data_IF_000845674505
#
_entry.id   IF_000845674505
#
_cell.length_a   1.000
_cell.length_b   1.000
_cell.length_c   1.000
_cell.angle_alpha   90.00
_cell.angle_beta   90.00
_cell.angle_gamma   90.00
#
_symmetry.space_group_name_H-M   'P 1'
#
loop_
_entity.id
_entity.type
_entity.pdbx_description
1 polymer ?
#
# COMPACT_ATOMS: atom_id res chain seq x y z
N UNK A 1 16.19 4.74 -53.86
CA UNK A 1 15.37 3.04 -53.52
C UNK A 1 14.09 3.00 -53.36
N UNK A 2 13.12 2.53 -53.92
CA UNK A 2 12.50 1.71 -54.44
C UNK A 2 12.58 0.51 -53.32
N UNK A 3 11.76 -0.19 -52.85
CA UNK A 3 10.33 -0.55 -53.07
C UNK A 3 10.18 -1.34 -52.11
N UNK A 4 8.47 -0.61 -51.65
CA UNK A 4 7.33 -1.04 -51.80
C UNK A 4 7.07 -3.01 -51.94
N UNK A 5 6.27 -3.44 -50.72
CA UNK A 5 5.20 -5.07 -51.13
C UNK A 5 4.92 -5.09 -49.73
N UNK A 6 3.50 -4.66 -49.13
CA UNK A 6 2.45 -5.53 -49.27
C UNK A 6 2.16 -6.85 -49.43
N UNK A 7 1.43 -7.24 -49.05
CA UNK A 7 0.77 -8.30 -49.24
C UNK A 7 -0.32 -9.07 -47.94
N UNK A 8 -1.04 -8.65 -47.81
CA UNK A 8 -2.62 -9.85 -47.09
C UNK A 8 -2.72 -10.77 -47.40
N UNK A 9 -3.62 -11.84 -46.61
CA UNK A 9 -4.30 -13.12 -46.51
C UNK A 9 -4.60 -13.51 -45.55
N UNK A 10 -5.97 -13.15 -45.09
CA UNK A 10 -6.92 -14.14 -45.30
C UNK A 10 -6.90 -15.56 -45.47
N UNK A 11 -7.54 -16.32 -44.05
CA UNK A 11 -8.71 -17.02 -44.30
C UNK A 11 -9.20 -17.69 -43.35
N UNK A 12 -10.52 -17.92 -42.88
CA UNK A 12 -11.69 -18.65 -42.63
C UNK A 12 -11.21 -19.77 -41.27
N UNK A 13 -12.59 -19.49 -40.40
CA UNK A 13 -13.87 -20.20 -40.09
C UNK A 13 -13.77 -21.56 -40.35
N UNK A 14 -14.19 -22.08 -38.95
CA UNK A 14 -14.70 -23.73 -38.89
C UNK A 14 -15.68 -23.92 -37.94
N UNK A 15 -17.05 -23.42 -38.10
CA UNK A 15 -17.83 -24.16 -37.12
C UNK A 15 -18.49 -25.16 -37.37
N UNK A 16 -18.62 -26.27 -36.56
CA UNK A 16 -19.06 -27.75 -37.18
C UNK A 16 -20.08 -28.22 -35.69
N UNK A 17 -21.36 -28.75 -35.64
CA UNK A 17 -22.11 -28.95 -34.65
C UNK A 17 -22.24 -30.56 -34.50
N UNK A 18 -22.92 -30.69 -33.42
CA UNK A 18 -23.72 -32.63 -33.17
C UNK A 18 -23.49 -32.93 -32.51
N UNK A 19 -24.36 -34.32 -31.46
CA UNK A 19 -25.47 -34.69 -31.62
C UNK A 19 -26.05 -34.95 -30.39
N UNK A 20 -26.97 -35.03 -30.04
CA UNK A 20 -27.85 -36.16 -29.11
C UNK A 20 -27.22 -37.72 -29.48
N UNK A 21 -27.49 -38.12 -28.54
CA UNK A 21 -28.13 -39.55 -28.28
C UNK A 21 -28.47 -39.69 -27.36
N UNK A 22 -30.22 -40.00 -27.66
CA UNK A 22 -30.93 -40.54 -26.75
C UNK A 22 -31.04 -42.36 -26.68
N UNK A 23 -31.38 -43.02 -25.79
CA UNK A 23 -32.01 -44.06 -25.91
C UNK A 23 -31.76 -44.50 -23.94
N UNK A 24 -33.11 -44.69 -23.38
CA UNK A 24 -33.79 -45.93 -23.20
C UNK A 24 -33.32 -46.94 -22.62
N UNK A 25 -34.42 -47.07 -21.31
CA UNK A 25 -34.10 -49.05 -21.12
C UNK A 25 -33.54 -48.50 -19.64
N UNK A 26 -34.72 -48.44 -18.79
CA UNK A 26 -35.89 -49.30 -18.39
C UNK A 26 -35.88 -50.38 -17.66
N UNK A 27 -36.91 -50.65 -16.75
CA UNK A 27 -37.26 -51.69 -15.26
C UNK A 27 -36.36 -50.75 -14.19
N UNK A 28 -37.27 -50.38 -13.50
CA UNK A 28 -38.71 -50.94 -12.56
C UNK A 28 -38.56 -51.09 -11.06
N UNK A 29 -39.03 -51.05 -10.49
CA UNK A 29 -40.10 -50.35 -10.33
C UNK A 29 -40.69 -50.46 -8.05
N UNK A 30 -41.49 -49.63 -8.03
CA UNK A 30 -42.61 -50.63 -6.99
C UNK A 30 -42.07 -49.52 -5.57
N UNK A 31 -42.57 -49.01 -4.61
CA UNK A 31 -43.87 -48.64 -4.02
C UNK A 31 -43.61 -47.63 -3.42
N UNK A 32 -44.73 -46.18 -3.40
CA UNK A 32 -45.73 -46.52 -3.16
C UNK A 32 -45.16 -44.89 -1.43
N UNK A 33 -45.73 -43.64 -2.27
CA UNK A 33 -46.98 -43.61 -1.16
C UNK A 33 -47.22 -42.86 0.01
N UNK A 34 -47.65 -41.75 0.66
CA UNK A 34 -48.30 -40.79 -0.07
C UNK A 34 -48.77 -39.55 0.93
N UNK A 35 -48.84 -38.35 0.54
CA UNK A 35 -49.75 -37.48 0.86
C UNK A 35 -48.74 -36.38 2.44
N UNK A 36 -49.10 -34.87 2.31
CA UNK A 36 -49.46 -34.01 1.94
C UNK A 36 -49.46 -33.28 2.61
N UNK A 37 -49.50 -31.44 2.25
CA UNK A 37 -50.11 -31.02 3.80
C UNK A 37 -49.22 -30.13 4.35
N UNK A 38 -48.61 -28.70 4.83
CA UNK A 38 -48.63 -27.68 5.55
C UNK A 38 -47.81 -27.27 6.53
N UNK A 39 -48.11 -25.92 5.35
CA UNK A 39 -46.86 -25.11 5.51
C UNK A 39 -47.22 -24.60 7.54
N UNK A 40 -45.93 -23.65 7.96
CA UNK A 40 -45.36 -22.57 8.98
C UNK A 40 -45.32 -22.88 9.82
N UNK A 41 -44.53 -21.92 10.59
CA UNK A 41 -44.00 -21.27 11.50
C UNK A 41 -43.94 -21.68 13.26
N UNK A 42 -42.75 -21.18 13.74
CA UNK A 42 -42.90 -20.26 14.65
C UNK A 42 -42.41 -20.66 16.03
N UNK A 43 -41.94 -20.64 17.20
CA UNK A 43 -41.51 -20.37 18.22
C UNK A 43 -41.21 -21.08 19.33
N UNK A 44 -40.20 -21.08 20.28
CA UNK A 44 -40.09 -20.73 21.76
C UNK A 44 -40.18 -21.93 22.63
N UNK A 45 -38.93 -22.11 23.07
CA UNK A 45 -38.76 -22.18 24.91
C UNK A 45 -39.37 -23.45 25.03
N UNK A 46 -37.91 -24.10 26.43
CA UNK A 46 -38.22 -24.83 27.36
C UNK A 46 -36.77 -25.08 28.14
N UNK A 47 -36.61 -24.22 29.25
CA UNK A 47 -35.27 -24.41 29.55
C UNK A 47 -36.00 -25.34 30.81
N UNK A 48 -35.20 -25.92 31.47
CA UNK A 48 -35.27 -26.54 33.11
C UNK A 48 -34.85 -28.03 32.68
N UNK A 49 -33.19 -27.66 33.50
CA UNK A 49 -32.70 -28.06 34.61
C UNK A 49 -32.85 -29.34 35.31
N UNK A 50 -31.74 -30.09 35.50
CA UNK A 50 -31.07 -31.01 36.75
C UNK A 50 -29.73 -31.06 36.83
N UNK A 51 -29.80 -30.88 38.08
CA UNK A 51 -28.73 -30.92 38.88
C UNK A 51 -28.44 -31.85 39.14
N UNK A 52 -27.21 -33.16 38.99
CA UNK A 52 -27.19 -34.71 39.86
C UNK A 52 -25.41 -34.82 39.99
N UNK A 53 -25.22 -34.01 41.21
CA UNK A 53 -24.06 -34.65 42.07
C UNK A 53 -23.72 -35.58 42.65
N UNK A 54 -23.14 -36.47 42.01
CA UNK A 54 -22.41 -37.38 42.91
C UNK A 54 -20.83 -37.64 42.99
N UNK A 55 -20.40 -37.18 44.37
CA UNK A 55 -19.18 -37.39 44.52
C UNK A 55 -18.82 -38.92 45.03
N UNK A 56 -17.74 -39.33 44.92
CA UNK A 56 -16.92 -40.35 45.75
C UNK A 56 -15.34 -40.54 44.71
N UNK A 57 -14.62 -39.70 45.38
CA UNK A 57 -13.38 -40.16 46.42
C UNK A 57 -12.82 -41.61 45.88
N UNK A 58 -11.27 -41.69 45.59
CA UNK A 58 -10.47 -42.25 46.45
C UNK A 58 -9.11 -43.21 45.49
N UNK A 59 -7.53 -42.65 46.26
CA UNK A 59 -6.65 -43.50 46.33
C UNK A 59 -5.27 -43.56 45.49
N UNK A 60 -4.84 -42.56 45.47
CA UNK A 60 -2.67 -43.33 45.73
C UNK A 60 -2.72 -44.15 44.32
N UNK A 61 -1.38 -42.89 44.32
CA UNK A 61 -0.21 -43.56 44.87
C UNK A 61 0.82 -44.35 43.91
N UNK A 62 1.63 -44.12 43.02
CA UNK A 62 2.77 -44.69 42.70
C UNK A 62 4.24 -44.22 42.34
N UNK A 63 4.71 -43.60 43.55
CA UNK A 63 6.11 -43.29 42.52
C UNK A 63 7.05 -44.61 42.36
N UNK A 64 8.05 -44.37 41.47
CA UNK A 64 9.19 -44.49 41.15
C UNK A 64 9.64 -44.33 39.69
N UNK A 65 11.04 -44.79 39.05
CA UNK A 65 11.98 -43.92 39.90
C UNK A 65 12.93 -44.27 38.18
N UNK A 66 13.65 -43.11 38.26
CA UNK A 66 15.52 -42.80 37.83
C UNK A 66 15.69 -43.71 36.48
N UNK A 67 16.70 -43.08 35.44
CA UNK A 67 17.95 -43.62 34.58
C UNK A 67 17.78 -43.68 32.99
N UNK A 68 18.44 -42.75 32.55
CA UNK A 68 19.58 -42.90 32.06
C UNK A 68 19.99 -41.91 31.22
N UNK A 69 21.04 -40.50 31.26
CA UNK A 69 22.25 -40.91 30.76
C UNK A 69 22.82 -40.48 29.69
N UNK A 70 23.04 -39.41 28.85
CA UNK A 70 23.62 -39.67 27.60
C UNK A 70 24.52 -37.85 28.12
N UNK A 71 25.39 -37.56 28.99
CA UNK A 71 26.23 -36.66 28.44
C UNK A 71 27.08 -36.68 26.87
N UNK A 72 27.05 -35.53 26.31
CA UNK A 72 28.46 -35.36 25.74
C UNK A 72 28.16 -34.42 25.37
N UNK A 73 29.65 -33.74 26.06
CA UNK A 73 30.66 -32.93 26.10
C UNK A 73 31.66 -32.87 24.96
N UNK A 74 31.44 -32.22 24.15
CA UNK A 74 33.27 -31.50 23.31
C UNK A 74 33.09 -30.00 22.93
N UNK A 75 34.06 -30.04 24.19
CA UNK A 75 34.62 -28.34 24.49
C UNK A 75 36.08 -29.00 22.88
N UNK A 76 35.93 -28.51 22.41
CA UNK A 76 37.13 -28.06 21.72
C UNK A 76 37.68 -26.45 21.12
N UNK A 77 38.40 -26.32 22.45
CA UNK A 77 39.19 -24.85 22.72
C UNK A 77 40.89 -24.73 21.70
N UNK A 78 40.21 -23.74 20.60
CA UNK A 78 41.72 -23.36 19.90
C UNK A 78 41.73 -21.76 19.91
N UNK A 79 42.65 -21.63 20.87
CA UNK A 79 43.62 -20.33 20.87
C UNK A 79 44.79 -20.48 19.98
N UNK A 80 45.03 -19.28 18.94
CA UNK A 80 45.83 -18.84 18.74
C UNK A 80 45.85 -17.63 17.88
N UNK A 81 45.75 -16.63 18.25
CA UNK A 81 47.47 -15.73 18.46
C UNK A 81 47.71 -15.01 17.13
N UNK A 82 47.07 -13.49 16.88
CA UNK A 82 48.19 -12.43 16.08
C UNK A 82 48.97 -12.68 14.74
N UNK A 83 48.81 -11.79 14.30
CA UNK A 83 49.82 -11.66 13.47
C UNK A 83 49.64 -10.25 12.49
N UNK A 84 49.54 -8.77 12.89
CA UNK A 84 49.95 -7.72 12.67
C UNK A 84 50.38 -7.62 11.64
N UNK A 85 49.65 -7.23 10.31
CA UNK A 85 50.73 -6.74 8.70
C UNK A 85 50.17 -5.61 8.18
N UNK A 86 50.91 -4.28 8.63
CA UNK A 86 50.47 -3.25 7.69
C UNK A 86 51.16 -3.12 6.48
N UNK A 87 50.19 -3.00 5.63
CA UNK A 87 50.36 -2.33 4.26
C UNK A 87 49.51 -1.29 3.57
N UNK A 88 49.85 0.35 4.20
CA UNK A 88 50.24 1.82 3.64
C UNK A 88 50.48 1.68 2.36
N UNK A 89 49.69 2.13 1.51
CA UNK A 89 50.24 2.94 0.19
C UNK A 89 49.95 3.94 -0.29
N UNK A 90 51.14 4.64 0.58
CA UNK A 90 50.63 6.28 0.15
C UNK A 90 51.54 6.89 -1.01
N UNK A 91 51.33 7.77 -1.73
CA UNK A 91 52.27 8.42 -3.27
C UNK A 91 50.80 9.03 -4.16
N UNK A 92 51.44 10.36 -4.39
CA UNK A 92 52.16 11.36 -3.75
C UNK A 92 51.71 12.42 -3.73
N UNK A 93 52.32 13.13 -3.19
CA UNK A 93 51.99 15.05 -2.94
C UNK A 93 53.32 15.92 -3.60
N UNK A 94 53.34 16.17 -4.52
CA UNK A 94 54.42 17.26 -5.19
C UNK A 94 53.90 18.52 -5.04
N UNK A 95 55.00 19.12 -4.87
CA UNK A 95 54.78 20.75 -3.58
C UNK A 95 55.20 21.78 -4.75
N UNK A 96 54.65 22.67 -3.92
CA UNK A 96 54.56 24.50 -4.24
C UNK A 96 55.33 25.22 -5.20
N UNK A 97 55.25 26.15 -5.49
CA UNK A 97 55.33 27.43 -5.82
C UNK A 97 54.47 28.21 -5.85
N UNK A 98 54.73 29.33 -4.54
CA UNK A 98 54.01 30.28 -4.29
C UNK A 98 55.20 32.23 -5.00
N UNK A 99 53.88 32.59 -5.63
CA UNK A 99 54.38 33.92 -5.44
C UNK A 99 53.01 35.23 -5.61
N UNK A 100 52.33 35.92 -5.63
CA UNK A 100 52.39 36.69 -4.42
C UNK A 100 52.11 37.92 -5.01
N UNK A 101 51.01 38.61 -4.02
CA UNK A 101 50.95 40.17 -3.56
C UNK A 101 49.83 40.73 -4.03
N UNK A 102 49.21 41.33 -3.67
CA UNK A 102 48.34 41.86 -2.60
C UNK A 102 47.55 42.95 -2.27
N UNK A 103 46.30 43.15 -1.95
CA UNK A 103 45.95 44.49 -1.53
C UNK A 103 45.20 45.77 -2.25
N UNK A 104 44.05 45.54 -2.21
CA UNK A 104 43.08 46.79 -1.58
C UNK A 104 42.62 47.18 -2.78
N UNK A 105 41.08 47.74 -2.75
CA UNK A 105 40.37 49.07 -3.02
C UNK A 105 40.86 50.29 -2.92
N UNK A 106 40.74 51.41 -3.75
CA UNK A 106 39.44 52.34 -3.45
C UNK A 106 39.08 53.20 -4.47
N UNK A 107 37.95 53.72 -4.76
CA UNK A 107 37.40 55.10 -5.55
C UNK A 107 39.01 56.05 -6.38
N UNK A 108 37.87 56.43 -7.10
CA UNK A 108 37.89 57.82 -7.21
C UNK A 108 36.77 58.01 -8.01
N UNK A 109 36.34 59.28 -8.16
CA UNK A 109 35.33 60.01 -8.86
C UNK A 109 36.26 61.30 -9.56
N UNK A 110 35.27 61.37 -11.10
CA UNK A 110 34.32 62.83 -11.39
C UNK A 110 33.96 62.54 -12.62
N UNK A 111 32.35 62.59 -12.36
CA UNK A 111 31.59 64.00 -13.05
C UNK A 111 31.94 65.07 -14.35
N UNK A 112 31.13 65.26 -15.15
CA UNK A 112 29.95 66.43 -15.74
C UNK A 112 29.31 65.87 -16.64
N UNK A 113 27.94 66.33 -16.70
CA UNK A 113 27.33 67.29 -16.13
C UNK A 113 26.56 68.22 -17.65
N UNK A 114 25.49 68.03 -17.82
CA UNK A 114 24.47 68.66 -18.32
C UNK A 114 23.06 68.61 -17.84
N UNK A 115 22.55 69.36 -17.74
CA UNK A 115 21.21 69.72 -17.34
C UNK A 115 20.36 70.35 -18.29
N UNK A 116 19.04 70.12 -18.74
CA UNK A 116 17.75 70.78 -19.44
C UNK A 116 16.59 69.85 -19.58
N UNK A 117 15.33 69.40 -18.79
CA UNK A 117 13.64 70.29 -18.98
C UNK A 117 13.46 70.22 -19.53
N UNK A 118 12.21 69.45 -18.98
CA UNK A 118 10.66 69.29 -19.22
C UNK A 118 10.47 68.13 -20.38
N UNK A 119 9.53 67.57 -20.54
CA UNK A 119 8.40 67.28 -21.22
C UNK A 119 7.76 66.26 -20.56
N UNK A 120 6.91 66.71 -19.60
CA UNK A 120 5.71 65.97 -19.18
C UNK A 120 4.83 65.47 -20.11
N UNK A 121 4.96 64.61 -21.08
CA UNK A 121 4.73 63.65 -22.48
C UNK A 121 3.36 62.95 -21.33
N UNK A 122 1.95 63.22 -21.32
CA UNK A 122 0.87 62.71 -21.47
C UNK A 122 1.30 61.31 -22.29
N UNK A 123 0.98 60.25 -22.20
CA UNK A 123 1.25 58.58 -23.67
C UNK A 123 -0.42 59.19 -22.85
N UNK A 124 -1.17 59.42 -23.40
CA UNK A 124 -2.16 59.07 -23.92
C UNK A 124 -2.73 58.07 -24.11
N UNK A 125 -3.70 57.00 -22.99
CA UNK A 125 -3.80 55.28 -22.87
C UNK A 125 -4.32 55.16 -24.21
N UNK A 126 -3.35 54.81 -25.19
CA UNK A 126 -4.17 53.61 -25.81
C UNK A 126 -4.31 52.56 -25.01
N UNK A 127 -5.90 52.35 -24.68
CA UNK A 127 -6.62 51.08 -24.78
C UNK A 127 -5.78 50.06 -26.15
N UNK A 128 -4.96 49.70 -25.55
CA UNK A 128 -4.71 49.14 -27.43
C UNK A 128 -4.91 47.66 -26.33
N UNK A 129 -6.58 47.40 -26.53
CA UNK A 129 -6.74 45.80 -26.34
C UNK A 129 -6.02 44.92 -26.28
N UNK A 130 -5.10 44.62 -25.26
CA UNK A 130 -4.62 43.18 -25.44
C UNK A 130 -5.34 42.13 -26.03
N UNK A 131 -4.70 41.73 -27.11
CA UNK A 131 -5.63 40.48 -28.03
C UNK A 131 -5.58 39.32 -27.02
N UNK A 132 -7.24 39.47 -26.62
CA UNK A 132 -7.52 38.18 -25.71
C UNK A 132 -7.00 36.66 -26.35
N UNK A 133 -5.94 36.62 -25.70
CA UNK A 133 -5.23 34.88 -26.23
C UNK A 133 -5.95 33.99 -24.95
N UNK A 134 -6.98 33.18 -25.46
CA UNK A 134 -7.18 32.75 -24.71
C UNK A 134 -6.06 31.12 -24.90
N UNK A 135 -5.85 31.12 -23.37
CA UNK A 135 -4.90 29.94 -23.11
C UNK A 135 -5.33 28.61 -22.30
N UNK A 136 -4.89 27.30 -23.10
CA UNK A 136 -5.42 25.98 -22.63
C UNK A 136 -4.28 25.13 -22.43
N UNK A 137 -4.65 24.63 -21.38
CA UNK A 137 -3.00 23.98 -20.27
C UNK A 137 -3.86 22.61 -20.24
N UNK A 138 -3.41 21.56 -20.01
CA UNK A 138 -3.68 19.92 -19.83
C UNK A 138 -2.57 19.81 -18.28
N UNK A 139 -3.38 19.52 -17.47
CA UNK A 139 -2.50 19.61 -16.12
C UNK A 139 -3.11 17.92 -15.44
N UNK A 140 -1.92 17.24 -15.00
CA UNK A 140 -2.16 16.75 -13.82
C UNK A 140 -2.04 16.98 -12.47
N UNK A 141 -3.45 15.90 -11.92
CA UNK A 141 -3.01 16.21 -10.55
C UNK A 141 -1.79 15.50 -9.54
N UNK A 142 -1.06 16.09 -8.34
CA UNK A 142 0.53 15.54 -7.85
C UNK A 142 -0.33 14.28 -7.40
N UNK A 143 0.78 13.00 -8.12
CA UNK A 143 0.89 12.10 -7.61
C UNK A 143 1.32 11.93 -6.55
N UNK A 144 0.64 10.89 -5.37
CA UNK A 144 1.32 10.68 -4.06
C UNK A 144 1.80 9.66 -4.12
N UNK A 145 2.77 9.49 -3.19
CA UNK A 145 3.82 8.60 -2.63
C UNK A 145 3.06 7.38 -1.51
N UNK A 146 2.73 6.54 -2.08
CA UNK A 146 2.53 5.21 -1.40
C UNK A 146 2.99 3.78 -1.39
N UNK A 147 4.02 3.35 0.46
CA UNK A 147 3.98 2.39 0.72
C UNK A 147 3.27 1.07 0.35
N UNK A 148 3.28 0.24 0.08
CA UNK A 148 2.72 -1.31 0.08
C UNK A 148 3.76 -2.26 1.08
N UNK A 149 3.13 -2.13 2.27
CA UNK A 149 3.61 -2.83 3.82
C UNK A 149 2.96 -4.21 3.42
N UNK A 150 3.68 -5.29 2.83
CA UNK A 150 3.16 -6.36 2.90
C UNK A 150 3.76 -7.87 3.81
N UNK A 151 2.59 -8.58 4.26
CA UNK A 151 2.93 -9.76 5.15
C UNK A 151 3.54 -10.61 4.08
N UNK A 152 4.61 -11.28 4.68
CA UNK A 152 5.69 -11.94 3.82
C UNK A 152 6.12 -13.93 5.16
N UNK A 153 5.01 -13.43 6.33
CA UNK A 153 4.84 -14.35 7.03
C UNK A 153 4.83 -16.27 5.88
N UNK A 154 4.87 -17.28 7.27
CA UNK A 154 5.05 -18.45 6.73
C UNK A 154 3.26 -18.58 6.54
N UNK A 155 2.15 -18.41 7.39
CA UNK A 155 0.93 -18.26 7.12
C UNK A 155 0.86 -17.89 5.64
N UNK A 156 0.71 -16.81 4.85
CA UNK A 156 0.81 -16.48 3.64
C UNK A 156 1.29 -17.32 2.58
N UNK A 157 2.42 -18.16 3.28
CA UNK A 157 2.46 -19.39 2.24
C UNK A 157 2.08 -20.63 1.99
N UNK A 158 1.61 -21.22 3.56
CA UNK A 158 1.12 -22.47 3.93
C UNK A 158 -0.62 -22.44 3.83
N UNK A 159 -1.27 -21.16 4.16
CA UNK A 159 -3.23 -21.15 4.17
C UNK A 159 -3.05 -21.10 3.07
N UNK A 160 -4.48 -21.92 2.69
CA UNK A 160 -5.02 -22.20 1.80
C UNK A 160 -6.24 -21.40 1.14
N UNK A 161 -6.76 -20.78 0.53
CA UNK A 161 -7.94 -20.26 0.36
C UNK A 161 -9.18 -20.18 -0.90
N UNK A 162 -10.42 -20.70 -0.82
CA UNK A 162 -10.96 -20.34 -2.01
C UNK A 162 -11.36 -19.29 -2.89
N UNK A 163 -10.20 -18.60 -3.47
CA UNK A 163 -9.95 -17.28 -3.78
C UNK A 163 -10.83 -16.84 -4.72
N UNK A 164 -11.55 -17.88 -5.66
CA UNK A 164 -12.35 -17.34 -6.64
C UNK A 164 -13.92 -17.97 -6.32
N UNK A 165 -14.30 -18.25 -4.93
CA UNK A 165 -15.93 -18.69 -4.58
C UNK A 165 -16.23 -19.32 -5.33
N UNK A 166 -15.10 -21.04 -5.75
CA UNK A 166 -15.92 -21.75 -6.55
C UNK A 166 -14.99 -23.03 -6.21
N UNK A 167 -16.08 -23.81 -5.13
CA UNK A 167 -15.18 -25.30 -4.56
C UNK A 167 -15.17 -26.13 -5.77
N UNK A 168 -14.89 -26.09 -6.59
CA UNK A 168 -14.40 -26.67 -7.85
C UNK A 168 -13.35 -26.58 -8.40
N UNK A 169 -12.45 -25.12 -8.36
CA UNK A 169 -11.04 -25.34 -8.35
C UNK A 169 -10.46 -25.42 -7.72
N UNK A 170 -9.20 -25.63 -7.50
CA UNK A 170 -7.75 -25.87 -6.42
C UNK A 170 -8.02 -24.71 -6.04
N UNK A 171 -7.80 -24.23 -4.60
CA UNK A 171 -7.25 -23.73 -3.38
C UNK A 171 -5.63 -22.97 -4.02
N UNK A 172 -5.68 -22.10 -3.69
CA UNK A 172 -4.09 -20.95 -3.94
C UNK A 172 -3.98 -20.39 -2.56
N UNK A 173 -2.33 -20.33 -1.98
CA UNK A 173 -2.42 -19.73 -0.80
C UNK A 173 -2.14 -18.00 -1.19
N UNK A 174 -2.55 -17.51 0.23
CA UNK A 174 -3.15 -16.16 0.14
C UNK A 174 -2.12 -14.94 -0.48
N UNK A 175 -0.90 -15.68 -0.24
CA UNK A 175 0.52 -14.76 -1.31
C UNK A 175 0.29 -14.69 -2.65
N UNK A 176 0.00 -15.94 -3.31
CA UNK A 176 -0.47 -16.20 -4.42
C UNK A 176 -1.50 -14.92 -5.17
N UNK A 177 -2.55 -14.82 -4.33
CA UNK A 177 -4.01 -13.83 -4.90
C UNK A 177 -3.31 -12.42 -4.68
N UNK A 178 -2.59 -12.08 -3.05
CA UNK A 178 -2.06 -10.68 -3.02
C UNK A 178 -0.55 -10.09 -4.12
N UNK A 179 -0.21 -11.25 -4.65
CA UNK A 179 1.06 -11.18 -5.76
C UNK A 179 0.28 -10.66 -7.30
N UNK A 180 -1.10 -11.26 -7.33
CA UNK A 180 -2.15 -10.91 -8.69
C UNK A 180 -2.22 -9.43 -8.31
N UNK A 181 -2.84 -9.26 -7.07
CA UNK A 181 -3.52 -8.26 -6.66
C UNK A 181 -2.62 -7.16 -7.01
N UNK A 182 -1.13 -7.15 -5.83
CA UNK A 182 -0.60 -6.23 -6.18
C UNK A 182 0.00 -5.78 -7.80
N UNK A 183 0.26 -6.63 -8.57
CA UNK A 183 0.37 -6.29 -10.05
C UNK A 183 -0.75 -5.79 -11.06
N UNK A 184 -1.79 -6.23 -10.37
CA UNK A 184 -3.14 -5.18 -11.29
C UNK A 184 -2.47 -4.15 -10.41
N UNK A 185 -2.89 -3.91 -9.27
CA UNK A 185 -2.84 -2.36 -8.68
C UNK A 185 -1.63 -1.53 -8.71
N UNK A 186 -0.51 -1.87 -8.64
CA UNK A 186 0.68 -0.98 -9.43
C UNK A 186 0.49 -1.12 -10.56
N UNK A 187 0.49 -2.17 -11.35
CA UNK A 187 0.11 -1.85 -13.06
C UNK A 187 -1.02 -0.66 -14.01
N UNK A 188 -1.80 -0.83 -12.93
CA UNK A 188 -3.32 0.28 -13.34
C UNK A 188 -2.83 1.36 -12.93
N UNK A 189 -2.60 1.36 -11.60
CA UNK A 189 -1.86 2.94 -11.08
C UNK A 189 -0.76 3.92 -11.21
N UNK A 190 0.34 2.91 -11.65
CA UNK A 190 1.61 2.98 -12.46
C UNK A 190 1.75 4.55 -12.49
N UNK A 191 0.93 5.16 -13.38
CA UNK A 191 1.63 6.65 -13.99
C UNK A 191 0.69 7.84 -12.87
N UNK A 192 -0.02 7.28 -11.66
CA UNK A 192 -1.24 8.45 -11.09
C UNK A 192 -0.53 7.99 -9.44
N UNK A 193 0.20 7.13 -9.34
CA UNK A 193 0.84 6.84 -8.09
C UNK A 193 2.12 6.94 -8.10
N UNK A 194 2.78 7.14 -7.10
CA UNK A 194 4.43 6.67 -6.63
C UNK A 194 4.66 5.64 -5.97
N UNK A 195 4.98 4.19 -6.09
CA UNK A 195 4.07 2.95 -5.48
C UNK A 195 6.44 2.45 -4.94
N UNK A 196 5.92 2.03 -4.29
CA UNK A 196 7.02 1.84 -2.79
C UNK A 196 6.52 0.09 -2.39
N UNK A 197 7.86 -0.61 -2.58
CA UNK A 197 6.72 -1.81 -1.61
C UNK A 197 8.03 -2.37 -0.43
N UNK A 198 7.27 -2.91 0.48
CA UNK A 198 8.59 -3.14 2.18
C UNK A 198 8.04 -4.49 2.69
N UNK A 199 8.88 -5.50 2.84
CA UNK A 199 7.99 -6.56 2.94
C UNK A 199 8.62 -7.00 4.50
N UNK A 200 7.41 -7.63 5.03
CA UNK A 200 7.71 -7.84 6.59
C UNK A 200 7.01 -9.46 6.43
N UNK A 201 7.92 -10.57 7.14
CA UNK A 201 9.15 -10.29 7.76
C UNK A 201 10.01 -10.39 6.41
N UNK A 202 11.53 -9.89 6.23
CA UNK A 202 12.38 -9.84 5.03
C UNK A 202 12.38 -11.33 4.21
N UNK A 203 12.70 -10.89 3.05
CA UNK A 203 13.43 -12.11 2.66
C UNK A 203 14.89 -12.98 3.18
N UNK A 204 15.19 -12.40 4.28
CA UNK A 204 16.30 -12.46 4.95
C UNK A 204 16.19 -13.62 6.36
N UNK A 205 14.43 -13.72 6.59
CA UNK A 205 13.87 -14.54 7.81
C UNK A 205 14.06 -15.41 7.30
N UNK A 206 14.69 -16.09 8.43
CA UNK A 206 14.53 -17.87 8.89
C UNK A 206 13.66 -18.87 8.86
N UNK A 207 13.53 -19.65 8.73
CA UNK A 207 12.57 -21.18 9.30
C UNK A 207 12.99 -21.93 10.44
N UNK A 208 13.26 -20.65 11.54
CA UNK A 208 14.07 -21.06 12.56
C UNK A 208 12.74 -20.45 13.94
N UNK A 209 12.40 -21.02 14.44
CA UNK A 209 11.62 -20.76 16.12
C UNK A 209 12.39 -20.04 16.83
N UNK A 210 12.37 -18.43 16.66
CA UNK A 210 13.53 -17.63 17.25
C UNK A 210 13.43 -16.45 17.07
N UNK A 211 14.44 -14.76 17.30
CA UNK A 211 14.28 -13.90 16.70
C UNK A 211 14.72 -14.11 15.01
N UNK A 212 15.73 -14.93 14.56
CA UNK A 212 15.79 -14.85 12.70
C UNK A 212 14.55 -15.18 12.11
N UNK A 213 13.54 -15.29 12.76
CA UNK A 213 12.04 -15.56 11.90
C UNK A 213 11.45 -14.32 11.99
N UNK A 214 11.71 -12.97 12.84
CA UNK A 214 11.55 -12.47 12.75
C UNK A 214 12.36 -10.57 11.90
N UNK A 215 13.20 -11.68 11.32
CA UNK A 215 14.44 -10.56 10.49
C UNK A 215 13.40 -9.59 9.52
N UNK A 216 14.15 -8.33 9.77
CA UNK A 216 12.99 -7.04 9.12
C UNK A 216 14.05 -6.12 8.14
N UNK A 217 13.93 -5.90 7.22
CA UNK A 217 14.89 -5.00 6.78
C UNK A 217 14.79 -3.61 7.71
N UNK A 218 15.79 -2.78 7.16
CA UNK A 218 15.82 -1.42 7.69
C UNK A 218 15.56 -0.47 6.78
N UNK A 219 15.31 -0.42 5.20
CA UNK A 219 15.26 0.10 3.95
C UNK A 219 14.16 -1.28 3.47
N UNK A 220 13.13 -0.24 3.06
CA UNK A 220 12.04 -0.75 1.81
C UNK A 220 12.95 -1.94 0.83
N UNK A 221 12.76 -2.77 0.10
CA UNK A 221 12.44 -3.65 -0.76
C UNK A 221 12.52 -2.89 -2.19
N UNK A 222 11.45 -1.76 -2.22
CA UNK A 222 11.73 -1.12 -3.28
C UNK A 222 11.26 0.69 -2.63
N UNK A 223 12.22 1.20 -2.60
CA UNK A 223 11.94 3.11 -2.18
C UNK A 223 11.21 3.37 -3.39
N UNK A 224 9.70 4.26 -2.38
CA UNK A 224 9.00 4.93 -3.75
C UNK A 224 9.62 5.86 -4.81
N UNK A 225 8.85 5.83 -5.79
CA UNK A 225 9.49 6.35 -6.88
C UNK A 225 7.98 6.06 -8.17
N UNK A 226 7.82 6.70 -9.20
CA UNK A 226 7.28 6.41 -10.41
C UNK A 226 7.41 5.53 -11.08
N UNK A 227 6.60 4.59 -11.82
CA UNK A 227 6.70 3.35 -12.71
C UNK A 227 7.68 2.47 -12.10
N UNK A 228 7.15 2.28 -10.89
CA UNK A 228 7.73 1.25 -10.09
C UNK A 228 7.07 -0.48 -10.02
N UNK A 229 5.76 0.00 -10.59
CA UNK A 229 5.55 -1.59 -11.04
C UNK A 229 6.18 -2.76 -11.06
N UNK A 230 6.86 -2.62 -12.55
CA UNK A 230 7.77 -3.90 -12.68
C UNK A 230 9.01 -3.87 -11.63
N UNK A 231 9.67 -3.00 -10.61
CA UNK A 231 10.47 -2.65 -10.11
C UNK A 231 9.62 -3.93 -8.68
N UNK A 232 8.93 -3.65 -8.27
CA UNK A 232 7.95 -4.47 -7.39
C UNK A 232 7.78 -6.08 -7.62
N UNK A 233 7.29 -6.14 -8.70
CA UNK A 233 6.88 -7.55 -8.89
C UNK A 233 7.97 -8.22 -9.35
N UNK A 234 9.60 -7.39 -9.65
CA UNK A 234 10.49 -8.18 -9.87
C UNK A 234 11.27 -8.22 -8.53
N UNK A 235 10.89 -7.81 -7.22
CA UNK A 235 11.58 -7.92 -5.71
C UNK A 235 10.53 -9.22 -5.50
N UNK A 236 9.44 -8.72 -4.97
CA UNK A 236 8.76 -9.56 -4.26
C UNK A 236 8.45 -10.60 -4.55
N UNK A 237 8.33 -11.99 -3.50
CA UNK A 237 8.01 -13.63 -3.90
C UNK A 237 7.05 -13.44 -4.98
N UNK A 238 7.51 -14.45 -6.08
CA UNK A 238 6.57 -14.93 -7.01
C UNK A 238 5.47 -15.64 -6.56
N UNK A 239 4.03 -15.52 -7.68
CA UNK A 239 2.69 -16.28 -6.86
C UNK A 239 2.89 -18.20 -6.74
N UNK A 240 4.16 -18.47 -7.47
CA UNK A 240 4.43 -19.92 -7.12
C UNK A 240 5.54 -20.37 -5.96
N UNK A 241 5.58 -19.20 -4.95
CA UNK A 241 6.73 -19.72 -4.18
C UNK A 241 5.63 -19.84 -2.79
N UNK A 242 6.32 -21.30 -2.41
CA UNK A 242 5.40 -22.00 -1.49
C UNK A 242 6.03 -22.33 0.10
N UNK A 243 7.26 -21.38 0.22
CA UNK A 243 8.24 -22.14 1.00
C UNK A 243 8.97 -20.46 1.43
N UNK A 244 8.30 -19.67 2.13
CA UNK A 244 8.09 -18.63 3.24
C UNK A 244 8.33 -19.08 4.63
N UNK A 245 8.74 -18.66 5.63
CA UNK A 245 8.93 -18.45 6.73
C UNK A 245 8.96 -17.15 7.48
N UNK A 246 8.64 -17.23 8.77
CA UNK A 246 8.74 -16.09 9.87
C UNK A 246 7.56 -15.94 10.53
N UNK A 247 7.43 -15.18 11.69
CA UNK A 247 6.60 -14.36 12.07
C UNK A 247 6.10 -12.97 11.08
N UNK A 248 5.18 -12.15 12.31
CA UNK A 248 4.26 -11.63 11.40
C UNK A 248 5.10 -9.80 12.30
N UNK A 249 6.47 -9.26 12.21
CA UNK A 249 6.72 -8.30 12.60
C UNK A 249 6.45 -6.89 12.17
N UNK A 250 5.17 -6.77 12.13
CA UNK A 250 3.90 -5.84 11.28
C UNK A 250 4.66 -3.91 11.92
N UNK A 251 5.26 -4.30 13.38
CA UNK A 251 5.62 -2.75 14.04
C UNK A 251 7.03 -2.50 13.12
N UNK A 252 7.54 -3.57 12.70
CA UNK A 252 9.25 -3.08 11.93
C UNK A 252 8.88 -2.61 10.52
N UNK A 253 7.85 -3.69 9.83
CA UNK A 253 7.79 -3.24 8.77
C UNK A 253 6.92 -1.99 8.50
N UNK A 254 5.83 -1.63 8.97
CA UNK A 254 5.68 -0.15 9.25
C UNK A 254 6.63 0.90 9.52
N UNK A 255 7.43 0.71 10.80
CA UNK A 255 8.19 1.62 11.25
C UNK A 255 9.45 1.84 9.75
N UNK A 256 9.65 1.05 9.00
CA UNK A 256 10.43 1.32 7.78
C UNK A 256 9.98 1.98 6.97
N UNK A 257 8.41 1.47 6.58
CA UNK A 257 7.95 2.16 5.64
C UNK A 257 7.81 3.49 5.55
N UNK A 258 7.45 4.13 7.05
CA UNK A 258 6.79 5.14 7.67
C UNK A 258 8.51 6.23 7.43
N UNK A 259 9.54 5.48 7.86
CA UNK A 259 11.16 6.42 8.39
C UNK A 259 11.32 6.95 6.69
N UNK A 260 10.86 5.49 5.57
CA UNK A 260 10.86 6.18 4.19
C UNK A 260 9.89 7.26 3.34
N UNK A 261 9.13 7.22 4.15
CA UNK A 261 8.10 8.04 3.44
C UNK A 261 8.20 9.45 3.94
N UNK A 262 8.85 9.35 5.41
CA UNK A 262 9.28 10.59 5.56
C UNK A 262 10.58 11.45 5.19
N UNK A 263 10.79 10.43 4.85
CA UNK A 263 12.48 11.14 4.26
C UNK A 263 12.15 12.01 2.95
N UNK A 264 11.12 11.92 1.78
CA UNK A 264 10.32 11.97 0.79
C UNK A 264 10.24 13.34 1.29
N UNK A 265 9.86 14.46 0.31
CA UNK A 265 8.73 15.72 0.61
C UNK A 265 7.64 15.40 1.06
N UNK A 266 7.53 16.52 2.01
CA UNK A 266 6.46 16.25 2.70
C UNK A 266 5.23 16.89 1.92
N UNK A 267 5.35 18.09 1.25
CA UNK A 267 4.51 18.69 0.56
C UNK A 267 3.32 17.37 -0.19
N UNK A 268 4.14 16.04 -0.94
CA UNK A 268 3.69 15.26 -1.26
C UNK A 268 2.53 14.31 -0.38
N UNK A 269 1.77 14.02 -0.75
CA UNK A 269 0.45 12.98 0.28
C UNK A 269 1.39 11.72 0.37
N UNK A 270 0.99 11.42 1.32
CA UNK A 270 1.62 10.22 1.62
C UNK A 270 0.84 9.09 2.43
N UNK A 271 0.69 8.08 2.12
CA UNK A 271 0.28 6.82 2.89
C UNK A 271 0.77 5.59 2.88
N UNK A 272 0.36 4.75 3.87
CA UNK A 272 0.73 2.94 4.13
C UNK A 272 -0.60 2.04 3.86
N UNK A 273 -0.22 1.15 2.91
CA UNK A 273 -1.10 0.20 2.62
C UNK A 273 -0.88 -0.91 3.26
N UNK A 274 -0.92 -1.33 4.72
CA UNK A 274 -0.70 -2.46 5.47
C UNK A 274 -1.92 -3.87 5.35
N UNK A 275 -0.67 -4.57 4.61
CA UNK A 275 -1.68 -5.96 3.84
C UNK A 275 -1.54 -7.58 4.79
N UNK A 276 -1.98 -8.12 5.46
CA UNK A 276 -1.52 -9.02 6.18
C UNK A 276 -2.73 -10.36 6.52
N UNK A 277 -2.47 -11.56 6.99
CA UNK A 277 -3.64 -12.29 7.00
C UNK A 277 -3.78 -12.66 8.73
N UNK A 278 -3.04 -12.04 9.49
CA UNK A 278 -2.87 -12.12 11.43
C UNK A 278 -2.43 -10.96 11.82
N UNK A 279 -2.82 -10.89 13.18
CA UNK A 279 -2.39 -10.05 13.64
C UNK A 279 -0.62 -10.29 14.19
N UNK A 280 -0.24 -9.13 14.06
CA UNK A 280 1.35 -8.58 14.84
C UNK A 280 1.83 -9.64 15.99
N UNK A 281 3.03 -9.90 15.50
CA UNK A 281 3.28 -10.40 16.70
C UNK A 281 5.36 -9.95 16.32
N UNK A 282 6.67 -10.63 17.15
CA UNK A 282 7.41 -10.60 16.86
C UNK A 282 8.11 -9.32 17.65
N UNK A 283 7.46 -8.94 18.41
CA UNK A 283 7.57 -7.93 19.31
C UNK A 283 9.39 -7.81 19.79
N UNK A 284 9.91 -6.42 19.52
CA UNK A 284 11.61 -6.45 19.43
C UNK A 284 11.69 -6.30 21.15
N UNK A 285 10.73 -6.11 22.08
CA UNK A 285 10.93 -6.11 23.50
C UNK A 285 10.49 -7.88 24.32
N UNK A 286 9.79 -8.84 23.53
CA UNK A 286 10.15 -9.78 23.34
C UNK A 286 11.44 -10.63 24.12
N UNK A 287 11.07 -10.97 25.78
CA UNK A 287 12.27 -11.65 26.46
C UNK A 287 12.30 -13.34 26.39
N UNK A 288 11.60 -13.99 25.28
CA UNK A 288 11.56 -15.36 25.12
C UNK A 288 10.85 -15.96 23.87
N UNK A 289 10.68 -16.87 23.30
CA UNK A 289 9.62 -17.53 21.88
C UNK A 289 8.54 -17.00 22.01
N UNK A 290 8.13 -17.47 23.34
CA UNK A 290 6.74 -17.49 23.86
C UNK A 290 6.11 -16.21 23.42
N UNK A 291 6.95 -15.11 24.06
CA UNK A 291 6.53 -13.68 23.62
C UNK A 291 7.01 -13.13 22.58
N UNK A 292 7.72 -13.53 21.78
CA UNK A 292 7.87 -13.78 20.09
C UNK A 292 6.64 -14.13 19.26
N UNK A 293 6.25 -14.94 19.48
CA UNK A 293 5.31 -15.31 18.67
C UNK A 293 4.10 -15.74 19.34
N UNK A 294 3.50 -16.26 20.38
CA UNK A 294 2.63 -15.83 20.69
C UNK A 294 1.78 -14.94 21.95
N UNK A 295 2.47 -13.71 21.73
CA UNK A 295 2.12 -12.52 22.39
C UNK A 295 1.73 -11.65 21.35
N UNK A 296 0.12 -10.59 21.80
CA UNK A 296 0.60 -9.62 20.29
C UNK A 296 1.62 -8.64 20.38
N UNK A 297 1.99 -7.76 19.56
CA UNK A 297 2.81 -6.86 19.20
C UNK A 297 1.79 -5.40 19.38
N UNK A 298 1.92 -4.93 20.55
CA UNK A 298 1.40 -3.50 20.55
C UNK A 298 1.93 -2.46 20.24
N UNK A 299 2.87 -2.97 20.09
CA UNK A 299 3.65 -1.53 19.26
C UNK A 299 2.98 -0.78 17.77
N UNK A 300 2.10 -2.13 17.18
CA UNK A 300 1.79 -1.48 15.53
C UNK A 300 0.89 -0.86 16.01
N UNK A 301 -0.40 -0.37 16.95
CA UNK A 301 -1.07 0.94 17.26
C UNK A 301 0.05 1.87 16.69
N UNK A 302 0.54 1.98 18.18
CA UNK A 302 1.39 3.17 18.25
C UNK A 302 2.35 4.01 16.97
N UNK A 303 2.61 2.92 16.20
CA UNK A 303 3.67 3.60 15.29
C UNK A 303 2.65 3.94 14.00
N UNK A 304 1.68 3.44 13.94
CA UNK A 304 0.54 3.72 13.06
C UNK A 304 -0.07 5.34 13.57
N UNK A 305 -0.42 5.32 14.56
CA UNK A 305 -1.14 6.32 15.08
C UNK A 305 0.06 7.45 14.94
N UNK A 306 1.58 7.03 15.36
CA UNK A 306 2.68 7.97 15.33
C UNK A 306 2.70 8.98 13.41
N UNK A 307 2.57 7.51 12.74
CA UNK A 307 2.49 8.15 11.48
C UNK A 307 1.47 9.05 10.62
N UNK A 308 0.33 8.40 11.22
CA UNK A 308 -1.18 8.88 11.13
C UNK A 308 -1.36 10.89 11.75
N UNK A 309 -0.13 10.96 12.56
CA UNK A 309 -0.21 12.62 13.09
C UNK A 309 0.77 13.12 12.53
N UNK A 310 1.36 12.31 11.78
CA UNK A 310 2.33 13.20 10.83
C UNK A 310 1.95 13.04 9.63
N UNK A 311 0.84 12.79 8.91
CA UNK A 311 -0.08 13.15 7.43
C UNK A 311 0.28 12.17 7.24
N UNK A 312 0.40 10.62 7.80
CA UNK A 312 0.83 9.04 6.51
C UNK A 312 -0.23 8.48 7.48
N UNK A 313 -1.28 8.45 7.10
CA UNK A 313 -2.76 7.54 7.19
C UNK A 313 -1.59 6.17 6.62
N UNK A 314 -2.60 5.24 7.49
CA UNK A 314 -2.40 3.43 7.14
C UNK A 314 -3.86 3.05 7.01
N UNK A 315 -3.76 2.38 6.01
CA UNK A 315 -4.66 1.66 5.63
C UNK A 315 -4.24 0.06 5.84
N UNK A 316 -5.04 -0.63 6.87
CA UNK A 316 -5.01 -2.00 6.72
C UNK A 316 -6.15 -3.01 6.17
N UNK A 317 -5.43 -3.68 5.25
CA UNK A 317 -6.20 -4.99 4.83
C UNK A 317 -5.80 -6.29 5.11
N UNK A 318 -7.02 -7.26 5.43
CA UNK A 318 -6.74 -8.33 6.15
C UNK A 318 -7.56 -9.30 5.03
N UNK A 319 -6.87 -10.28 4.86
CA UNK A 319 -6.81 -11.53 3.76
C UNK A 319 -7.71 -12.84 5.11
N UNK A 320 -8.65 -12.66 4.91
CA UNK A 320 -8.91 -14.23 5.72
C UNK A 320 -9.12 -13.70 7.14
N UNK A 321 -9.17 -12.77 7.94
CA UNK A 321 -9.45 -12.44 9.26
C UNK A 321 -10.51 -13.00 9.98
N UNK A 322 -9.91 -14.25 11.00
CA UNK A 322 -11.04 -14.74 11.68
C UNK A 322 -11.53 -13.99 12.89
N UNK A 323 -13.00 -13.79 13.63
CA UNK A 323 -13.36 -12.96 14.15
C UNK A 323 -13.85 -13.43 15.53
N UNK A 324 -12.90 -14.17 15.98
CA UNK A 324 -12.99 -15.14 17.51
C UNK A 324 -12.09 -14.75 17.72
N UNK A 325 -11.99 -14.67 19.01
CA UNK A 325 -10.64 -15.43 20.11
C UNK A 325 -9.92 -16.05 19.71
N UNK A 326 -8.90 -16.31 19.74
CA UNK A 326 -7.45 -17.52 19.22
C UNK A 326 -6.94 -17.48 20.45
N UNK A 327 -7.10 -19.09 21.05
CA UNK A 327 -6.39 -19.53 22.05
C UNK A 327 -6.22 -20.84 21.61
N UNK A 328 -5.29 -21.26 20.47
CA UNK A 328 -5.26 -22.75 20.52
C UNK A 328 -4.06 -23.34 20.78
N UNK A 329 -3.45 -22.56 21.24
CA UNK A 329 -2.14 -22.68 21.89
C UNK A 329 -0.46 -23.19 20.82
N UNK A 330 -0.90 -22.84 19.79
CA UNK A 330 -0.18 -23.08 18.18
C UNK A 330 0.68 -22.33 18.39
N UNK A 331 2.06 -22.11 18.46
CA UNK A 331 2.98 -21.45 18.28
C UNK A 331 2.50 -20.88 16.35
N UNK A 332 2.87 -19.56 16.73
CA UNK A 332 2.96 -18.87 14.94
C UNK A 332 1.52 -17.53 15.13
N UNK A 333 0.49 -17.41 15.67
CA UNK A 333 -0.37 -16.63 16.11
C UNK A 333 -0.56 -16.04 17.84
N UNK A 334 -0.77 -14.29 18.02
CA UNK A 334 -0.71 -14.17 19.58
C UNK A 334 -2.35 -15.10 19.80
N UNK A 335 -2.10 -15.61 20.98
CA UNK A 335 -2.82 -15.82 21.92
C UNK A 335 -3.78 -15.02 22.73
N UNK A 336 -4.91 -15.24 22.96
CA UNK A 336 -5.57 -14.31 23.85
C UNK A 336 -6.43 -13.12 23.18
N UNK A 337 -6.42 -13.07 22.20
CA UNK A 337 -7.31 -11.65 21.36
C UNK A 337 -7.75 -12.17 20.55
N UNK A 338 -8.99 -11.43 19.71
CA UNK A 338 -9.62 -11.19 18.54
C UNK A 338 -8.60 -10.27 17.18
N UNK A 339 -8.10 -11.46 16.05
CA UNK A 339 -7.48 -10.54 15.54
C UNK A 339 -8.51 -9.35 14.91
N UNK A 340 -9.63 -9.33 14.47
CA UNK A 340 -10.48 -8.73 13.83
C UNK A 340 -10.65 -7.42 14.81
N UNK A 341 -10.81 -7.39 16.23
CA UNK A 341 -10.96 -6.32 17.39
C UNK A 341 -9.49 -5.52 17.05
N UNK A 342 -8.66 -6.16 17.05
CA UNK A 342 -6.98 -5.45 17.06
C UNK A 342 -6.83 -5.04 15.92
N UNK A 343 -6.80 -5.26 14.51
CA UNK A 343 -6.97 -4.52 13.35
C UNK A 343 -7.84 -3.80 13.52
N UNK A 344 -8.97 -3.70 13.66
CA UNK A 344 -9.83 -2.39 13.60
C UNK A 344 -8.98 -1.49 14.48
N UNK A 345 -8.09 -2.15 15.41
CA UNK A 345 -7.74 -0.96 16.37
C UNK A 345 -6.45 -0.38 15.90
N UNK A 346 -5.56 -0.85 14.80
CA UNK A 346 -4.20 -0.56 14.50
C UNK A 346 -5.15 0.55 13.25
N UNK A 347 -6.27 0.21 12.26
CA UNK A 347 -6.94 0.99 11.23
C UNK A 347 -7.11 2.31 11.74
N UNK A 348 -8.00 2.26 13.16
CA UNK A 348 -8.32 3.44 13.76
C UNK A 348 -7.48 4.67 14.45
N UNK A 349 -6.03 3.81 14.78
CA UNK A 349 -4.92 4.26 14.93
C UNK A 349 -4.44 5.20 13.75
N UNK A 350 -3.81 4.33 12.95
CA UNK A 350 -3.70 4.58 11.83
C UNK A 350 -4.60 5.60 10.93
N UNK A 351 -5.51 6.67 11.41
CA UNK A 351 -6.60 7.30 10.40
C UNK A 351 -7.49 6.93 9.53
N UNK A 352 -7.93 5.42 9.22
CA UNK A 352 -8.67 5.08 8.18
C UNK A 352 -9.61 4.73 9.09
N UNK A 353 -10.27 4.19 10.25
CA UNK A 353 -11.19 4.21 10.84
C UNK A 353 -11.32 2.25 11.53
N UNK A 354 -11.76 1.19 9.81
CA UNK A 354 -11.94 0.17 9.81
C UNK A 354 -10.48 -0.64 9.25
N UNK A 355 -10.66 -1.68 8.95
CA UNK A 355 -9.72 -2.69 8.47
C UNK A 355 -10.88 -2.93 7.13
N UNK A 356 -10.26 -3.28 6.27
CA UNK A 356 -11.18 -3.87 5.11
C UNK A 356 -10.48 -5.60 5.19
N UNK A 357 -11.41 -6.37 5.85
CA UNK A 357 -11.29 -7.81 5.56
C UNK A 357 -11.60 -8.31 4.29
N UNK A 358 -11.25 -9.62 3.75
CA UNK A 358 -11.71 -10.07 2.75
C UNK A 358 -11.60 -11.27 2.21
N UNK A 359 -12.43 -11.83 1.88
CA UNK A 359 -12.89 -13.37 2.26
C UNK A 359 -12.69 -14.58 0.83
N UNK A 360 -12.13 -13.62 -0.36
CA UNK A 360 -11.76 -13.87 -1.14
C UNK A 360 -11.05 -12.88 -2.14
N UNK A 361 -10.39 -13.51 -3.65
CA UNK A 361 -8.99 -12.29 -4.40
C UNK A 361 -9.97 -11.15 -4.93
N UNK A 362 -11.39 -11.38 -5.41
CA UNK A 362 -11.93 -10.22 -5.52
C UNK A 362 -12.29 -9.28 -4.65
N UNK A 363 -12.78 -9.51 -3.17
CA UNK A 363 -12.64 -8.59 -2.33
C UNK A 363 -11.39 -7.90 -1.94
N UNK A 364 -9.72 -8.81 -2.10
CA UNK A 364 -8.79 -8.39 -1.96
C UNK A 364 -8.87 -7.24 -3.43
N UNK A 365 -8.89 -7.68 -4.37
CA UNK A 365 -8.41 -6.48 -5.24
C UNK A 365 -9.48 -5.35 -5.01
N UNK A 366 -10.73 -5.15 -4.80
CA UNK A 366 -11.73 -4.26 -4.53
C UNK A 366 -11.16 -3.30 -3.63
N UNK A 367 -10.92 -4.05 -2.27
CA UNK A 367 -10.55 -3.30 -1.02
C UNK A 367 -9.03 -2.61 -1.08
N UNK A 368 -8.31 -2.90 -2.40
CA UNK A 368 -6.85 -2.18 -2.57
C UNK A 368 -7.44 -0.97 -3.06
N UNK A 369 -8.15 -1.36 -4.74
CA UNK A 369 -8.48 -0.35 -5.39
C UNK A 369 -9.52 0.73 -4.57
N UNK A 370 -10.09 0.31 -3.85
CA UNK A 370 -10.95 1.38 -2.95
C UNK A 370 -9.81 2.64 -2.00
N UNK A 371 -8.88 1.26 -1.43
CA UNK A 371 -7.77 2.35 -0.93
C UNK A 371 -6.89 3.51 -2.11
N UNK A 372 -6.56 2.94 -2.91
CA UNK A 372 -6.00 3.58 -4.04
C UNK A 372 -6.63 5.03 -4.53
N UNK A 373 -7.81 4.92 -4.75
CA UNK A 373 -8.84 5.71 -5.15
C UNK A 373 -8.62 6.84 -3.90
N UNK A 374 -8.96 6.33 -2.79
CA UNK A 374 -9.17 7.50 -1.90
C UNK A 374 -7.51 8.36 -1.47
N UNK A 375 -6.39 7.98 -1.72
CA UNK A 375 -5.08 8.07 -1.62
C UNK A 375 -5.02 9.33 -2.52
N UNK A 376 -5.38 8.80 -3.76
CA UNK A 376 -5.12 10.07 -4.97
C UNK A 376 -5.79 11.04 -4.56
N UNK A 377 -5.53 12.40 -5.37
CA UNK A 377 -4.80 14.18 -4.78
C UNK A 377 -6.28 13.88 -5.78
N UNK A 378 -6.66 15.58 -5.23
CA UNK A 378 -7.51 16.25 -6.79
C UNK A 378 -7.03 17.68 -6.68
N UNK A 379 -6.15 17.81 -6.47
CA UNK A 379 -4.86 19.02 -6.34
C UNK A 379 -4.46 19.62 -7.44
N UNK A 380 -4.92 20.57 -9.01
CA UNK A 380 -3.90 20.77 -9.63
C UNK A 380 -3.09 22.16 -9.39
N UNK A 381 -1.48 21.83 -9.13
CA UNK A 381 -0.77 22.82 -9.57
C UNK A 381 -0.87 23.52 -10.75
N UNK A 382 -0.83 24.87 -10.59
CA UNK A 382 -0.77 25.40 -11.69
C UNK A 382 0.70 25.93 -11.89
N UNK A 383 1.31 26.26 -13.13
CA UNK A 383 2.58 26.60 -13.51
C UNK A 383 2.75 28.11 -13.44
N UNK A 384 1.91 29.39 -13.68
CA UNK A 384 1.60 30.05 -13.40
C UNK A 384 0.27 30.79 -12.93
N UNK A 385 0.05 31.80 -12.15
CA UNK A 385 -1.45 32.15 -12.06
C UNK A 385 -2.00 33.26 -13.21
N UNK A 386 -3.26 32.61 -13.20
CA UNK A 386 -4.33 32.90 -13.80
C UNK A 386 -4.26 34.71 -14.04
N UNK A 387 -4.04 35.27 -15.22
CA UNK A 387 -3.89 36.84 -15.34
C UNK A 387 -5.53 37.43 -15.14
N UNK A 388 -6.30 36.27 -15.32
CA UNK A 388 -7.55 36.73 -15.25
C UNK A 388 -8.51 35.66 -14.47
N UNK A 389 -8.25 35.49 -13.17
CA UNK A 389 -9.06 34.16 -12.30
C UNK A 389 -10.05 33.38 -12.31
N UNK A 390 -11.41 34.91 -12.44
CA UNK A 390 -12.36 34.70 -12.04
C UNK A 390 -13.19 34.08 -13.49
N UNK A 391 -12.31 33.85 -14.68
CA UNK A 391 -12.90 33.40 -16.02
C UNK A 391 -12.16 32.22 -16.68
N UNK A 392 -11.51 31.33 -15.17
CA UNK A 392 -11.04 30.21 -15.69
C UNK A 392 -11.94 29.34 -16.17
N UNK A 393 -11.66 28.31 -17.01
CA UNK A 393 -12.97 26.90 -16.70
C UNK A 393 -12.25 25.91 -16.70
N UNK A 394 -12.79 25.01 -15.89
CA UNK A 394 -12.16 23.63 -15.75
C UNK A 394 -12.77 22.33 -16.14
N UNK A 395 -12.23 21.96 -17.33
CA UNK A 395 -12.97 20.88 -17.84
C UNK A 395 -12.35 19.53 -17.29
N UNK A 396 -13.24 18.37 -17.14
CA UNK A 396 -12.59 16.85 -16.42
C UNK A 396 -13.30 16.26 -17.38
N UNK A 397 -12.76 15.60 -18.10
CA UNK A 397 -13.61 13.97 -19.35
C UNK A 397 -14.41 14.80 -20.24
N UNK A 398 -14.05 15.98 -20.49
CA UNK A 398 -15.11 16.58 -21.06
C UNK A 398 -15.95 17.53 -20.95
N UNK A 399 -16.09 17.42 -19.39
CA UNK A 399 -17.45 17.85 -18.52
C UNK A 399 -16.59 18.85 -17.91
N UNK A 400 -17.63 20.32 -18.79
CA UNK A 400 -17.30 21.36 -17.86
C UNK A 400 -17.73 21.73 -16.22
N UNK A 401 -16.95 21.93 -15.14
CA UNK A 401 -17.21 22.09 -13.79
C UNK A 401 -17.35 23.76 -13.34
N UNK A 402 -18.11 23.57 -12.69
CA UNK A 402 -18.65 24.79 -12.05
C UNK A 402 -17.95 25.17 -11.27
N UNK A 403 -17.22 27.04 -10.84
CA UNK A 403 -16.19 27.31 -9.90
C UNK A 403 -17.29 27.60 -8.25
N UNK A 404 -16.56 26.93 -7.12
CA UNK A 404 -17.26 26.98 -6.02
C UNK A 404 -16.20 27.90 -4.84
N UNK A 405 -16.76 27.92 -3.63
CA UNK A 405 -16.03 28.72 -2.84
C UNK A 405 -15.32 27.52 -1.60
N UNK A 406 -15.44 26.53 -1.61
CA UNK A 406 -14.86 25.49 -0.81
C UNK A 406 -15.91 24.33 -1.05
N UNK A 407 -15.12 23.34 -1.04
CA UNK A 407 -15.62 21.82 -0.98
C UNK A 407 -17.30 21.53 -0.33
N UNK A 408 -17.04 21.92 0.77
CA UNK A 408 -18.79 21.96 1.45
C UNK A 408 -20.12 23.16 0.84
N UNK A 409 -19.27 23.69 -0.36
CA UNK A 409 -20.78 24.14 -1.23
C UNK A 409 -21.06 23.36 -3.05
N UNK A 410 -20.49 21.84 -2.71
CA UNK A 410 -21.02 20.89 -3.64
C UNK A 410 -19.74 20.26 -4.64
N UNK A 411 -20.40 20.27 -5.74
CA UNK A 411 -19.34 19.22 -6.53
C UNK A 411 -19.04 20.54 -7.35
N UNK A 412 -17.88 20.60 -7.73
CA UNK A 412 -17.35 21.86 -8.27
C UNK A 412 -15.89 22.19 -8.36
N UNK A 413 -14.95 23.18 -8.28
CA UNK A 413 -14.10 23.58 -8.09
C UNK A 413 -13.31 24.88 -7.84
N UNK A 414 -11.83 25.00 -6.45
CA UNK A 414 -11.84 26.30 -6.21
C UNK A 414 -10.46 26.77 -6.08
N UNK A 415 -9.41 27.88 -5.79
CA UNK A 415 -8.34 27.95 -5.96
C UNK A 415 -7.85 27.96 -4.53
N UNK A 416 -7.34 26.68 -4.26
CA UNK A 416 -6.89 26.54 -2.25
C UNK A 416 -5.41 27.33 -2.20
N UNK A 417 -4.56 27.48 -2.89
CA UNK A 417 -4.08 28.54 -2.65
C UNK A 417 -4.46 29.80 -3.86
N UNK A 418 -3.60 30.73 -3.31
CA UNK A 418 -4.45 32.31 -4.57
C UNK A 418 -3.92 32.10 -5.55
N UNK A 419 -4.67 31.24 -6.17
CA UNK A 419 -4.60 31.45 -7.89
C UNK A 419 -3.27 30.61 -8.60
N UNK A 420 -2.74 29.69 -7.41
CA UNK A 420 -1.58 28.65 -7.63
C UNK A 420 -1.92 27.34 -7.96
N UNK A 421 -3.21 26.87 -7.35
CA UNK A 421 -3.76 25.62 -6.89
C UNK A 421 -4.95 25.77 -7.11
N UNK A 422 -5.27 24.02 -8.23
CA UNK A 422 -7.02 24.16 -7.89
C UNK A 422 -7.33 22.86 -7.31
N UNK A 423 -8.61 23.09 -6.55
CA UNK A 423 -8.89 22.18 -5.77
C UNK A 423 -10.22 21.87 -6.31
N UNK A 424 -10.30 20.40 -6.59
CA UNK A 424 -11.81 19.65 -7.04
C UNK A 424 -12.37 18.83 -6.31
N UNK A 425 -13.31 19.12 -6.00
CA UNK A 425 -14.82 18.71 -5.59
C UNK A 425 -15.42 18.12 -5.55
N UNK A 426 -15.84 17.06 -4.55
CA UNK A 426 -17.28 15.76 -5.08
C UNK A 426 -17.01 15.21 -6.38
N UNK A 427 -18.05 15.01 -7.04
CA UNK A 427 -17.99 14.61 -8.46
C UNK A 427 -17.40 15.15 -9.44
N UNK A 428 -16.37 16.60 -9.41
CA UNK A 428 -15.43 16.81 -10.04
C UNK A 428 -13.92 15.96 -9.75
N UNK A 429 -14.04 16.18 -8.29
CA UNK A 429 -12.88 15.34 -8.36
C UNK A 429 -12.25 13.51 -8.56
N UNK A 430 -13.71 13.10 -8.55
CA UNK A 430 -14.23 11.74 -8.81
C UNK A 430 -13.73 11.86 -10.34
N UNK A 431 -14.46 12.58 -11.20
CA UNK A 431 -14.14 12.61 -12.78
C UNK A 431 -12.65 12.53 -12.79
N UNK A 432 -11.93 13.16 -12.13
CA UNK A 432 -10.52 14.13 -12.34
C UNK A 432 -9.59 12.23 -12.00
N UNK A 433 -10.00 11.99 -11.09
CA UNK A 433 -9.39 10.08 -10.47
C UNK A 433 -9.61 9.63 -11.66
N UNK A 434 -10.71 9.53 -12.53
CA UNK A 434 -11.17 8.91 -13.32
C UNK A 434 -10.51 9.16 -14.83
N UNK A 435 -10.13 10.53 -15.26
CA UNK A 435 -10.03 11.12 -16.24
C UNK A 435 -8.31 10.86 -16.45
N UNK A 436 -7.21 11.49 -15.35
CA UNK A 436 -5.94 11.61 -15.03
C UNK A 436 -5.54 12.73 -15.55
N UNK A 437 -6.61 13.91 -15.79
CA UNK A 437 -5.71 15.32 -15.96
C UNK A 437 -7.44 15.74 -16.49
N UNK A 438 -6.56 16.89 -16.11
CA UNK A 438 -7.51 18.51 -16.68
C UNK A 438 -7.54 19.22 -17.20
N UNK A 439 -8.33 19.96 -18.55
CA UNK A 439 -8.24 21.08 -19.00
C UNK A 439 -8.30 22.32 -18.91
N UNK A 440 -7.43 22.94 -18.66
CA UNK A 440 -7.60 24.03 -17.81
C UNK A 440 -7.71 25.12 -18.86
N UNK A 441 -8.57 26.16 -18.70
CA UNK A 441 -8.36 27.33 -19.89
C UNK A 441 -8.88 28.49 -19.65
N UNK A 442 -7.91 29.84 -19.73
CA UNK A 442 -7.91 30.57 -19.50
C UNK A 442 -8.03 31.59 -19.88
N UNK A 443 -9.73 32.09 -20.23
CA UNK A 443 -10.55 33.12 -21.01
C UNK A 443 -10.20 34.49 -20.32
N UNK A 444 -10.12 35.61 -21.39
CA UNK A 444 -9.95 36.83 -20.48
C UNK A 444 -11.00 38.03 -21.34
N UNK A 445 -11.79 39.15 -20.43
CA UNK A 445 -12.96 39.94 -20.86
C UNK A 445 -12.48 40.45 -21.94
N UNK A 446 -13.35 40.67 -23.13
CA UNK A 446 -12.97 41.39 -24.18
C UNK A 446 -13.46 43.11 -24.09
N UNK A 447 -13.67 43.10 -22.89
CA UNK A 447 -13.95 44.96 -22.75
C UNK A 447 -15.23 45.13 -22.79
#
# INVERSE_FOLDING_TARGET
MMMKRLSTLLTALALTPSALLVACGDSGGEEGGGDEIGATESESESSTGDAGTDTETGSEDATTTETDSSTDADTETSTDTETETDTETSMDTETSTDTGTDTTEESTDTTEGETETTDEGMMESSEDEMPCVELSATLEPVPPNVMMVLDKSGSMFTNTWDHDNNGGTPQITRWNSLYDVVDNITTTFDDSINFGANLFPSTLAQNIYGPQACTTSNFPEVTVGENNSAQILATIPGPGVTASYGGTPATLGVTTAYNHLTSLDPELPRAMILVTDGAANCDQNAANNFQLFDVYDDGLPVIVGTAAANGVPTYVVGIDIINQTINDGIGGDPNGINPTVVLNEVAAAGGTGSFFNTEDQAELEAALTDVVASVQTCTIPLSEEPFFPEFTEVIVGGQSWDMINDCGDGDGWFYSDPYTTIELCGAACDALKQAGEADIDYYCNPG
#
